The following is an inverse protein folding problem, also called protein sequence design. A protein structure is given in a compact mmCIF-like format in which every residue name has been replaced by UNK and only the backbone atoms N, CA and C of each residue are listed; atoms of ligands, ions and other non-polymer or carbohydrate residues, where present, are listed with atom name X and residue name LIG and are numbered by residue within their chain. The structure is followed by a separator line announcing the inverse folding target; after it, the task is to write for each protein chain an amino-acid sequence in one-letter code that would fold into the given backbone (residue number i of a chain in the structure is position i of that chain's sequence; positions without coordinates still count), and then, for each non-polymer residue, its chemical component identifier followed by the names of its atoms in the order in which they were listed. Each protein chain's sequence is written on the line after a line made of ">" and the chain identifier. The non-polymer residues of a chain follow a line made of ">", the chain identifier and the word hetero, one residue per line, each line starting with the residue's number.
data_IF_579254873194
#
_entry.id   IF_579254873194
#
_cell.length_a   1.000
_cell.length_b   1.000
_cell.length_c   1.000
_cell.angle_alpha   90.00
_cell.angle_beta   90.00
_cell.angle_gamma   90.00
#
_symmetry.space_group_name_H-M   'P 1'
#
loop_
_entity.id
_entity.type
_entity.pdbx_description
1 polymer ?
#
# COMPACT_ATOMS: atom_id res chain seq x y z
N UNK A 1 50.54 24.36 37.14
CA UNK A 1 50.13 24.03 38.53
C UNK A 1 49.24 22.38 39.12
N UNK A 2 50.28 22.12 39.65
CA UNK A 2 49.84 20.52 40.10
C UNK A 2 48.53 21.05 40.91
N UNK A 3 47.54 20.26 40.48
CA UNK A 3 46.36 20.14 40.77
C UNK A 3 46.34 18.48 41.95
N UNK A 4 46.79 19.09 43.28
CA UNK A 4 46.78 18.28 44.82
C UNK A 4 44.95 17.72 44.88
N UNK A 5 44.08 16.85 44.48
CA UNK A 5 42.65 16.73 45.00
C UNK A 5 42.83 16.37 47.12
N UNK A 6 42.81 17.31 47.69
CA UNK A 6 42.24 16.52 49.33
C UNK A 6 41.03 15.79 48.79
N UNK A 7 41.08 14.58 49.59
CA UNK A 7 40.15 13.55 49.04
C UNK A 7 39.49 14.23 50.83
N UNK A 8 38.38 14.85 51.46
CA UNK A 8 37.70 14.90 52.53
C UNK A 8 37.32 13.60 53.18
N UNK A 9 37.85 13.54 54.38
CA UNK A 9 37.25 12.24 54.90
C UNK A 9 35.98 12.02 55.01
N UNK A 10 36.08 10.41 54.91
CA UNK A 10 34.41 10.16 54.85
C UNK A 10 33.33 10.55 55.94
N UNK A 11 33.80 10.40 57.03
CA UNK A 11 33.40 11.29 58.23
C UNK A 11 32.99 12.54 58.05
N UNK A 12 33.61 13.29 57.49
CA UNK A 12 33.35 14.97 57.53
C UNK A 12 31.58 15.02 56.29
N UNK A 13 31.15 13.81 56.05
CA UNK A 13 30.30 13.76 55.02
C UNK A 13 28.72 14.17 55.77
N UNK A 14 28.16 15.29 56.72
CA UNK A 14 27.14 15.31 57.47
C UNK A 14 26.58 16.02 56.48
N UNK A 15 26.09 14.79 55.47
CA UNK A 15 24.78 14.85 54.48
C UNK A 15 23.52 13.86 55.21
N UNK A 16 22.83 14.31 54.75
CA UNK A 16 21.31 13.04 55.59
C UNK A 16 21.53 11.66 54.95
N UNK A 17 21.86 11.36 55.02
CA UNK A 17 22.15 10.03 55.91
C UNK A 17 21.31 8.91 54.21
N UNK A 18 22.66 8.74 53.70
CA UNK A 18 23.07 8.10 52.05
C UNK A 18 22.03 6.64 51.92
N UNK A 19 21.20 6.57 53.01
CA UNK A 19 20.17 5.45 52.79
C UNK A 19 19.06 5.60 51.83
N UNK A 20 18.96 7.51 51.76
CA UNK A 20 17.69 7.48 51.05
C UNK A 20 17.74 7.66 49.78
N UNK A 21 18.71 7.64 48.99
CA UNK A 21 18.89 7.95 47.37
C UNK A 21 18.49 6.60 46.77
N UNK A 22 18.52 5.81 47.66
CA UNK A 22 17.73 3.95 47.10
C UNK A 22 16.17 4.16 47.20
N UNK A 23 15.44 5.42 47.95
CA UNK A 23 13.90 5.29 48.10
C UNK A 23 13.64 5.90 47.09
N UNK A 24 14.47 7.42 46.45
CA UNK A 24 14.08 8.13 45.74
C UNK A 24 13.96 7.26 43.93
N UNK A 25 12.93 8.09 43.30
CA UNK A 25 13.20 7.38 41.69
C UNK A 25 13.85 8.12 41.00
N UNK A 26 14.98 7.78 40.51
CA UNK A 26 15.59 8.10 39.33
C UNK A 26 15.05 8.43 38.02
N UNK A 27 15.07 10.05 37.14
CA UNK A 27 14.06 10.20 36.11
C UNK A 27 15.13 11.01 35.20
N UNK A 28 15.51 9.96 33.70
CA UNK A 28 16.28 10.22 33.08
C UNK A 28 15.10 10.31 31.55
N UNK A 29 15.56 11.74 31.43
CA UNK A 29 14.84 11.86 29.79
C UNK A 29 15.75 12.30 29.14
N UNK A 30 15.91 11.49 27.65
CA UNK A 30 17.27 11.15 26.92
C UNK A 30 16.76 11.80 25.31
N UNK A 31 16.57 12.86 25.03
CA UNK A 31 15.70 13.43 23.59
C UNK A 31 17.08 13.19 22.65
N UNK A 32 16.46 13.65 21.49
CA UNK A 32 17.21 14.12 20.72
C UNK A 32 18.86 13.57 20.12
N UNK A 33 19.59 12.75 21.06
CA UNK A 33 20.77 12.61 21.22
C UNK A 33 21.49 11.59 20.03
N UNK A 34 22.12 12.35 19.09
CA UNK A 34 23.04 11.80 18.32
C UNK A 34 24.38 11.66 18.18
N UNK A 35 25.10 10.12 18.74
CA UNK A 35 25.98 10.15 19.33
C UNK A 35 26.92 9.29 18.54
N UNK A 36 28.27 9.13 18.28
CA UNK A 36 29.56 7.83 18.14
C UNK A 36 30.22 7.98 18.51
N UNK A 37 30.21 6.42 19.29
CA UNK A 37 31.26 5.59 20.25
C UNK A 37 31.88 4.36 19.59
N UNK A 38 33.52 4.34 20.25
CA UNK A 38 34.06 3.14 19.95
C UNK A 38 33.47 1.99 21.00
N UNK A 39 33.59 0.83 20.18
CA UNK A 39 32.98 -0.88 20.62
C UNK A 39 33.92 -0.36 22.46
N UNK A 40 35.14 -0.51 22.05
CA UNK A 40 35.82 0.24 23.22
C UNK A 40 35.46 1.13 24.36
N UNK A 41 35.05 2.43 23.80
CA UNK A 41 34.46 3.33 24.94
C UNK A 41 33.41 2.56 25.17
N UNK A 42 32.44 2.25 24.50
CA UNK A 42 30.95 1.64 24.81
C UNK A 42 31.20 0.41 26.01
N UNK A 43 32.12 -0.31 25.85
CA UNK A 43 32.14 -1.49 26.89
C UNK A 43 32.98 -1.01 28.64
N UNK A 44 33.88 0.07 28.14
CA UNK A 44 34.20 0.94 29.17
C UNK A 44 33.09 1.72 30.07
N UNK A 45 32.36 2.46 29.50
CA UNK A 45 31.19 2.91 29.88
C UNK A 45 30.30 1.60 30.78
N UNK A 46 29.99 0.76 30.35
CA UNK A 46 29.45 -0.59 30.25
C UNK A 46 29.81 -1.09 31.57
N UNK A 47 31.28 -1.03 31.98
CA UNK A 47 32.14 -1.38 33.01
C UNK A 47 31.81 -0.50 34.46
N UNK A 48 31.69 0.85 33.95
CA UNK A 48 31.72 2.01 34.95
C UNK A 48 30.36 2.07 35.26
N UNK A 49 29.51 1.26 34.67
CA UNK A 49 27.71 1.64 35.32
C UNK A 49 27.44 0.17 36.00
N UNK A 50 28.55 -0.70 35.89
CA UNK A 50 28.17 -1.95 37.00
C UNK A 50 28.71 -1.50 38.10
N UNK A 51 28.02 -1.57 39.23
CA UNK A 51 27.93 -1.65 40.84
C UNK A 51 28.10 -2.98 40.92
N UNK A 52 29.69 -2.61 41.88
CA UNK A 52 30.37 -4.01 42.59
C UNK A 52 29.82 -4.06 44.23
N UNK A 53 28.74 -3.41 45.02
CA UNK A 53 28.81 -3.24 46.02
C UNK A 53 27.16 -4.03 46.09
N UNK A 54 26.58 -5.18 46.52
CA UNK A 54 25.47 -5.37 47.05
C UNK A 54 24.96 -4.38 47.92
N UNK A 55 24.25 -3.67 47.15
CA UNK A 55 23.14 -2.33 46.68
C UNK A 55 21.78 -2.69 46.54
N UNK A 56 20.79 -2.10 47.44
CA UNK A 56 19.30 -2.43 46.53
C UNK A 56 19.18 -1.48 45.21
N UNK A 57 18.86 -2.09 44.55
CA UNK A 57 18.38 -1.71 43.15
C UNK A 57 17.84 -0.42 43.46
N UNK A 58 18.47 0.48 42.87
CA UNK A 58 18.37 1.94 42.27
C UNK A 58 17.02 1.92 41.64
N UNK A 59 15.79 2.68 41.95
CA UNK A 59 14.68 2.51 40.86
C UNK A 59 15.21 3.80 39.70
N UNK A 60 14.48 3.22 38.63
CA UNK A 60 14.86 4.52 37.11
C UNK A 60 13.83 4.25 36.54
N UNK A 61 13.69 5.59 36.42
CA UNK A 61 12.59 5.61 35.47
C UNK A 61 12.95 6.26 34.36
N UNK A 62 13.49 6.27 32.61
CA UNK A 62 14.15 6.14 31.34
C UNK A 62 13.37 6.41 30.05
N UNK A 63 12.73 7.63 29.92
CA UNK A 63 12.27 8.23 28.33
C UNK A 63 13.23 8.59 27.73
N UNK A 64 13.23 7.75 26.58
CA UNK A 64 14.09 7.65 25.36
C UNK A 64 13.40 8.04 24.11
N UNK A 65 14.04 9.56 23.41
CA UNK A 65 13.28 9.93 22.56
C UNK A 65 14.17 10.22 21.22
N UNK A 66 14.08 10.00 20.21
CA UNK A 66 14.80 10.37 18.80
C UNK A 66 16.76 10.30 19.37
N UNK A 67 17.06 9.04 19.17
CA UNK A 67 18.42 8.38 19.90
C UNK A 67 18.74 7.89 18.27
N UNK A 68 19.97 8.46 18.09
CA UNK A 68 20.60 7.28 16.93
C UNK A 68 22.17 7.23 17.72
N UNK A 69 22.60 6.25 17.66
CA UNK A 69 23.63 5.65 18.14
C UNK A 69 24.18 5.03 17.23
N UNK A 70 25.67 5.27 16.82
CA UNK A 70 26.51 5.00 15.91
C UNK A 70 27.79 4.19 16.70
N UNK A 71 27.73 3.01 16.64
CA UNK A 71 28.84 1.63 17.05
C UNK A 71 30.30 2.20 16.51
N UNK A 72 31.31 2.63 16.46
CA UNK A 72 32.40 2.08 15.60
C UNK A 72 33.21 1.04 15.91
N UNK A 73 33.14 0.04 15.59
CA UNK A 73 34.47 -1.32 15.40
C UNK A 73 35.75 -1.29 14.73
N UNK A 74 36.51 -0.98 15.21
CA UNK A 74 37.94 -0.61 14.52
C UNK A 74 38.25 -2.28 14.23
N UNK A 75 37.81 -3.40 14.65
CA UNK A 75 38.05 -4.12 14.41
C UNK A 75 36.73 -5.27 13.72
N UNK A 76 35.45 -4.89 13.40
CA UNK A 76 34.17 -5.70 12.79
C UNK A 76 33.84 -5.60 11.34
N UNK A 77 33.49 -5.92 10.71
CA UNK A 77 33.10 -5.13 8.94
C UNK A 77 32.53 -4.10 8.62
N UNK A 78 31.96 -3.83 9.63
CA UNK A 78 31.07 -2.32 9.27
C UNK A 78 30.21 -1.71 10.48
N UNK A 79 30.19 -0.25 10.74
CA UNK A 79 29.82 0.05 11.65
C UNK A 79 28.23 -0.24 12.05
N UNK A 80 27.59 -0.36 13.44
CA UNK A 80 26.45 -0.72 13.98
C UNK A 80 25.73 0.57 14.06
N UNK A 81 24.80 0.82 13.21
CA UNK A 81 23.85 2.30 13.52
C UNK A 81 22.71 1.43 14.09
N UNK A 82 22.33 1.93 15.15
CA UNK A 82 21.58 2.34 15.99
C UNK A 82 20.19 3.55 16.12
N UNK A 83 19.00 3.29 15.60
CA UNK A 83 18.24 4.51 15.93
C UNK A 83 16.59 4.18 16.59
N UNK A 84 17.10 4.72 17.62
CA UNK A 84 15.74 4.63 18.72
C UNK A 84 14.85 5.96 18.34
N UNK A 85 13.30 5.44 18.40
CA UNK A 85 12.56 6.99 18.25
C UNK A 85 11.71 7.13 19.36
N UNK A 86 11.27 5.94 20.09
CA UNK A 86 10.43 6.36 21.35
C UNK A 86 10.93 5.28 22.60
N UNK A 87 11.31 5.26 23.66
CA UNK A 87 11.27 4.03 24.74
C UNK A 87 11.59 4.47 25.67
N UNK A 88 10.56 3.55 26.35
CA UNK A 88 10.47 3.61 28.24
C UNK A 88 11.15 2.49 28.60
N UNK A 89 11.52 2.76 29.34
CA UNK A 89 12.53 1.85 30.59
C UNK A 89 12.07 1.98 31.83
N UNK A 90 12.04 1.24 32.89
CA UNK A 90 11.96 1.06 34.47
C UNK A 90 12.74 0.07 34.76
N UNK A 91 13.08 0.66 36.05
CA UNK A 91 13.98 -0.07 37.38
C UNK A 91 12.95 0.01 38.41
N UNK A 92 12.66 -1.39 38.96
CA UNK A 92 11.74 -1.18 39.87
C UNK A 92 12.39 -1.41 40.65
N UNK A 93 12.16 -1.66 42.29
CA UNK A 93 12.62 -1.59 43.58
C UNK A 93 13.14 -3.12 44.06
N UNK A 94 12.36 -3.80 43.41
CA UNK A 94 13.20 -5.11 43.07
C UNK A 94 14.03 -5.42 42.45
N UNK A 95 14.30 -4.72 41.54
CA UNK A 95 15.49 -4.46 40.62
C UNK A 95 15.21 -5.36 39.21
N UNK A 96 13.80 -5.61 38.62
CA UNK A 96 13.69 -5.76 37.63
C UNK A 96 13.12 -4.76 36.27
N UNK A 97 13.44 -5.09 35.36
CA UNK A 97 13.98 -4.23 34.57
C UNK A 97 12.33 -4.09 33.18
N UNK A 98 11.70 -3.40 33.14
CA UNK A 98 10.77 -3.01 32.28
C UNK A 98 10.82 -2.46 30.90
N UNK A 99 10.73 -2.65 29.63
CA UNK A 99 11.31 -2.25 28.39
C UNK A 99 10.07 -2.28 27.21
N UNK A 100 9.55 -1.34 27.50
CA UNK A 100 8.55 -0.84 26.58
C UNK A 100 8.46 0.75 25.67
N UNK A 101 7.28 0.28 24.39
CA UNK A 101 7.48 1.38 24.09
C UNK A 101 6.95 2.62 24.70
N UNK A 102 7.48 3.80 24.37
CA UNK A 102 7.04 5.30 25.44
C UNK A 102 6.35 5.71 24.13
N UNK A 103 4.65 6.10 25.09
CA UNK A 103 4.30 7.06 24.28
C UNK A 103 3.91 7.79 25.04
N UNK A 104 4.30 9.80 24.67
CA UNK A 104 4.02 10.82 25.67
C UNK A 104 2.74 10.72 25.74
N UNK A 105 2.26 11.51 26.62
CA UNK A 105 0.70 11.73 27.26
C UNK A 105 -0.04 12.72 26.33
N UNK A 106 1.06 13.49 25.84
CA UNK A 106 0.16 14.18 24.66
C UNK A 106 -0.03 14.11 23.21
N UNK A 107 -0.08 12.37 23.00
CA UNK A 107 0.89 12.17 21.13
C UNK A 107 0.08 10.53 21.47
N UNK A 108 -0.62 10.17 22.88
CA UNK A 108 -1.98 8.54 22.40
C UNK A 108 -3.06 9.18 22.00
N UNK A 109 -3.65 10.28 21.99
CA UNK A 109 -5.27 10.74 20.95
C UNK A 109 -4.72 11.10 19.63
N UNK A 110 -3.57 11.65 19.40
CA UNK A 110 -2.62 12.03 17.89
C UNK A 110 -2.57 10.42 17.06
N UNK A 111 -1.59 9.50 17.63
CA UNK A 111 -1.53 8.09 17.39
C UNK A 111 -2.41 7.23 16.58
N UNK A 112 -3.59 7.39 17.73
CA UNK A 112 -4.47 6.68 17.75
C UNK A 112 -5.57 6.98 16.90
N UNK A 113 -5.84 8.41 16.48
CA UNK A 113 -6.71 9.10 15.10
C UNK A 113 -6.30 9.02 14.10
N UNK A 114 -4.76 8.69 13.97
CA UNK A 114 -3.88 8.84 12.94
C UNK A 114 -3.59 7.22 12.54
N UNK A 115 -3.38 6.45 13.58
CA UNK A 115 -3.92 4.66 12.97
C UNK A 115 -5.18 4.54 12.36
N UNK A 116 -6.14 5.01 13.13
CA UNK A 116 -7.72 4.75 12.78
C UNK A 116 -8.14 5.27 11.39
N UNK A 117 -7.50 6.53 10.87
CA UNK A 117 -7.73 7.29 9.67
C UNK A 117 -6.71 6.36 8.41
N UNK A 118 -5.67 6.06 9.19
CA UNK A 118 -4.32 4.99 8.08
C UNK A 118 -5.89 3.35 7.50
N UNK A 119 -6.22 2.72 9.11
CA UNK A 119 -6.66 1.47 8.61
C UNK A 119 -8.46 1.95 7.58
N UNK A 120 -9.03 3.37 7.89
CA UNK A 120 -9.99 3.62 6.72
C UNK A 120 -9.78 4.01 5.23
N UNK A 121 -8.43 4.51 5.63
CA UNK A 121 -7.91 5.27 3.96
C UNK A 121 -7.42 3.55 3.44
N UNK A 122 -6.88 2.50 4.13
CA UNK A 122 -6.40 1.10 3.28
C UNK A 122 -8.03 0.26 3.42
N UNK A 123 -8.61 0.57 3.75
CA UNK A 123 -10.11 -0.10 3.12
C UNK A 123 -11.07 0.68 2.05
N UNK A 124 -11.20 2.14 1.49
CA UNK A 124 -11.39 3.05 1.14
C UNK A 124 -10.34 2.38 -0.34
N UNK A 125 -9.00 2.36 -0.44
CA UNK A 125 -8.19 2.10 -1.30
C UNK A 125 -8.82 0.58 -1.96
N UNK A 126 -8.63 0.00 -0.88
CA UNK A 126 -9.18 -1.67 -1.48
C UNK A 126 -10.65 -1.78 -2.17
N UNK A 127 -11.71 -0.81 -1.48
CA UNK A 127 -12.91 -0.96 -2.07
C UNK A 127 -12.53 -0.20 -3.74
N UNK A 128 -11.99 0.94 -4.02
CA UNK A 128 -11.55 1.73 -4.86
C UNK A 128 -11.09 0.82 -6.60
N UNK A 129 -9.95 -0.38 -5.48
CA UNK A 129 -9.85 -0.83 -6.57
C UNK A 129 -10.73 -2.42 -6.42
N UNK A 130 -11.31 -2.77 -6.07
CA UNK A 130 -12.58 -3.49 -6.24
C UNK A 130 -13.43 -2.70 -7.18
N UNK A 131 -14.31 -1.46 -7.30
CA UNK A 131 -14.40 -0.88 -8.07
C UNK A 131 -14.29 -0.65 -9.35
N UNK A 132 -12.66 -0.38 -9.51
CA UNK A 132 -11.71 0.12 -10.55
C UNK A 132 -11.96 -1.30 -11.35
N UNK A 133 -11.66 -2.30 -11.04
CA UNK A 133 -11.54 -3.70 -11.17
C UNK A 133 -13.05 -4.34 -12.06
N UNK A 134 -13.96 -4.04 -11.59
CA UNK A 134 -15.58 -4.37 -11.93
C UNK A 134 -16.28 -3.38 -13.48
N UNK A 135 -15.25 -2.06 -13.30
CA UNK A 135 -15.78 -1.36 -14.23
C UNK A 135 -14.52 -1.90 -15.62
N UNK A 136 -13.37 -1.99 -15.39
CA UNK A 136 -12.51 -2.59 -16.57
C UNK A 136 -13.77 -3.95 -17.15
N UNK A 137 -13.84 -4.72 -16.34
CA UNK A 137 -14.46 -6.03 -16.77
C UNK A 137 -15.84 -5.49 -17.21
N UNK A 138 -16.76 -4.38 -17.34
CA UNK A 138 -18.13 -3.73 -17.54
C UNK A 138 -17.35 -3.20 -18.72
N UNK A 139 -16.22 -2.78 -19.10
CA UNK A 139 -15.81 -2.30 -20.42
C UNK A 139 -15.51 -3.30 -21.18
N UNK A 140 -14.72 -3.21 -21.47
CA UNK A 140 -14.70 -4.76 -21.76
C UNK A 140 -15.64 -5.55 -22.66
N UNK A 141 -16.90 -5.93 -21.49
CA UNK A 141 -17.67 -6.67 -22.32
C UNK A 141 -18.43 -5.32 -23.19
N UNK A 142 -18.87 -4.11 -22.76
CA UNK A 142 -19.91 -3.23 -23.59
C UNK A 142 -18.63 -3.14 -24.76
N UNK A 143 -17.41 -3.07 -25.06
CA UNK A 143 -16.61 -3.62 -26.39
C UNK A 143 -16.98 -4.54 -27.28
N UNK A 144 -17.09 -5.95 -26.42
CA UNK A 144 -17.06 -6.55 -27.30
C UNK A 144 -18.97 -6.63 -27.36
N UNK A 145 -20.47 -6.23 -26.44
CA UNK A 145 -21.14 -6.23 -27.27
C UNK A 145 -21.78 -5.49 -28.52
N UNK A 146 -20.62 -4.19 -28.46
CA UNK A 146 -20.43 -3.10 -29.40
C UNK A 146 -19.99 -4.03 -31.16
N UNK A 147 -19.20 -5.17 -30.81
CA UNK A 147 -19.16 -5.84 -32.17
C UNK A 147 -19.80 -6.82 -32.32
N UNK A 148 -20.34 -7.19 -31.58
CA UNK A 148 -21.62 -7.94 -31.66
C UNK A 148 -22.98 -7.27 -32.75
N UNK A 149 -22.98 -6.21 -32.14
CA UNK A 149 -24.08 -4.94 -32.82
C UNK A 149 -23.36 -4.27 -33.80
N UNK A 150 -22.18 -4.28 -34.13
CA UNK A 150 -22.50 -4.15 -35.43
C UNK A 150 -21.93 -5.29 -36.35
N UNK A 151 -21.37 -6.27 -36.12
CA UNK A 151 -21.20 -7.49 -36.89
C UNK A 151 -22.76 -8.23 -37.25
N UNK A 152 -23.88 -8.03 -36.27
CA UNK A 152 -25.54 -8.33 -36.86
C UNK A 152 -25.90 -7.36 -37.44
N UNK A 153 -25.35 -5.70 -37.41
CA UNK A 153 -26.18 -4.95 -38.75
C UNK A 153 -25.37 -5.13 -39.89
N UNK A 154 -24.54 -5.50 -40.07
CA UNK A 154 -23.93 -5.84 -41.40
C UNK A 154 -24.52 -7.27 -41.88
N UNK A 155 -24.78 -8.20 -41.39
CA UNK A 155 -25.64 -9.35 -41.59
C UNK A 155 -26.66 -8.91 -42.44
N UNK A 156 -27.94 -7.88 -41.03
CA UNK A 156 -28.93 -7.56 -41.75
C UNK A 156 -29.46 -6.64 -43.01
N UNK A 157 -28.16 -5.95 -43.24
CA UNK A 157 -27.72 -5.41 -44.22
C UNK A 157 -27.55 -5.96 -45.85
N UNK A 158 -26.45 -7.27 -45.40
CA UNK A 158 -26.56 -7.96 -46.62
C UNK A 158 -27.52 -9.37 -46.45
N UNK A 159 -28.65 -9.29 -45.93
CA UNK A 159 -29.92 -9.74 -45.83
C UNK A 159 -30.75 -9.02 -46.65
N UNK A 160 -30.47 -8.15 -46.53
CA UNK A 160 -31.60 -7.02 -46.87
C UNK A 160 -31.76 -6.66 -48.54
N UNK A 161 -29.67 -7.01 -49.17
CA UNK A 161 -29.71 -6.46 -50.30
C UNK A 161 -29.80 -7.98 -50.78
N UNK A 162 -30.01 -9.28 -50.45
CA UNK A 162 -30.22 -10.98 -50.57
C UNK A 162 -31.55 -10.70 -51.11
N UNK A 163 -32.51 -10.21 -50.35
CA UNK A 163 -34.00 -10.20 -50.62
C UNK A 163 -34.19 -8.90 -51.69
N UNK A 164 -33.57 -8.37 -51.46
CA UNK A 164 -33.91 -7.10 -52.85
C UNK A 164 -33.40 -7.58 -54.29
N UNK A 165 -32.24 -8.37 -54.77
CA UNK A 165 -31.83 -8.95 -55.48
C UNK A 165 -32.53 -10.29 -55.99
N UNK A 166 -33.28 -10.91 -54.91
CA UNK A 166 -34.03 -12.05 -55.12
C UNK A 166 -35.77 -11.38 -55.70
N UNK A 167 -36.09 -10.12 -55.16
CA UNK A 167 -37.43 -9.49 -55.84
C UNK A 167 -37.31 -8.84 -57.25
N UNK A 168 -36.38 -8.22 -57.33
CA UNK A 168 -35.47 -7.45 -58.79
C UNK A 168 -35.46 -9.30 -59.75
N UNK A 169 -34.58 -10.16 -59.31
CA UNK A 169 -35.04 -11.53 -60.41
C UNK A 169 -36.16 -11.99 -60.70
N UNK A 170 -36.96 -11.65 -59.27
CA UNK A 170 -38.98 -12.61 -59.37
C UNK A 170 -39.33 -11.95 -60.34
N UNK A 171 -39.16 -10.30 -60.48
CA UNK A 171 -40.04 -9.26 -61.30
C UNK A 171 -39.37 -9.43 -62.75
N UNK A 172 -38.27 -9.64 -62.79
CA UNK A 172 -37.59 -9.86 -64.80
C UNK A 172 -38.26 -11.38 -64.99
N UNK A 173 -38.28 -12.21 -63.90
CA UNK A 173 -38.60 -13.38 -64.65
C UNK A 173 -40.70 -13.56 -65.04
N UNK A 174 -40.73 -12.56 -63.95
CA UNK A 174 -42.35 -12.53 -64.78
C UNK A 174 -42.66 -11.66 -65.93
N UNK A 175 -41.16 -10.96 -66.10
CA UNK A 175 -41.59 -9.92 -67.63
C UNK A 175 -41.17 -10.95 -68.59
N UNK A 176 -40.30 -11.48 -68.10
CA UNK A 176 -39.46 -12.65 -69.59
C UNK A 176 -40.54 -13.29 -69.82
N UNK A 177 -40.96 -13.85 -68.74
CA UNK A 177 -42.72 -14.94 -69.17
C UNK A 177 -43.56 -14.39 -69.86
N UNK A 178 -44.35 -13.10 -69.44
CA UNK A 178 -45.00 -12.22 -70.31
C UNK A 178 -44.68 -11.62 -71.36
N UNK A 179 -43.39 -11.84 -71.72
CA UNK A 179 -43.18 -11.40 -73.29
C UNK A 179 -42.70 -12.96 -74.20
N UNK A 180 -42.36 -14.16 -73.38
CA UNK A 180 -43.07 -15.02 -73.86
C UNK A 180 -44.34 -15.52 -74.65
N UNK A 181 -44.98 -15.18 -73.90
CA UNK A 181 -46.49 -15.62 -73.69
C UNK A 181 -47.30 -14.19 -74.97
N UNK A 182 -46.54 -13.09 -74.58
CA UNK A 182 -47.15 -12.34 -76.42
C UNK A 182 -46.54 -13.07 -77.34
N UNK A 183 -45.27 -13.06 -77.57
CA UNK A 183 -44.24 -13.87 -78.63
C UNK A 183 -45.33 -15.04 -79.03
N UNK A 184 -45.94 -16.22 -78.30
CA UNK A 184 -46.29 -16.89 -78.22
C UNK A 184 -47.70 -16.80 -79.33
N UNK A 185 -48.63 -15.94 -78.60
CA UNK A 185 -49.92 -15.38 -78.91
C UNK A 185 -49.70 -14.45 -80.42
N UNK A 186 -48.60 -14.04 -80.74
CA UNK A 186 -48.15 -13.81 -82.18
C UNK A 186 -47.92 -14.14 -83.19
N UNK A 187 -47.10 -15.12 -82.73
CA UNK A 187 -46.61 -16.38 -83.87
C UNK A 187 -47.86 -17.27 -83.93
N UNK A 188 -48.87 -17.61 -83.21
CA UNK A 188 -50.63 -18.29 -83.32
C UNK A 188 -51.26 -17.37 -84.25
N UNK A 189 -51.13 -16.02 -84.10
CA UNK A 189 -51.83 -15.27 -85.19
C UNK A 189 -50.82 -15.22 -86.68
N UNK A 190 -49.97 -14.96 -86.82
CA UNK A 190 -49.07 -14.94 -87.87
C UNK A 190 -49.61 -16.26 -88.70
N UNK A 191 -50.00 -17.55 -87.83
CA UNK A 191 -50.47 -18.89 -88.77
C UNK A 191 -51.07 -18.76 -89.34
N UNK A 192 -52.00 -17.49 -88.96
CA UNK A 192 -53.45 -17.72 -89.43
C UNK A 192 -53.48 -16.93 -91.00
N UNK A 193 -52.59 -15.93 -90.86
CA UNK A 193 -52.49 -14.87 -92.01
C UNK A 193 -51.55 -15.26 -93.19
N UNK A 194 -50.50 -16.51 -92.89
CA UNK A 194 -49.85 -17.15 -94.39
C UNK A 194 -50.87 -18.19 -95.23
N UNK A 195 -52.02 -18.66 -94.54
CA UNK A 195 -52.66 -19.17 -95.09
C UNK A 195 -53.65 -19.15 -96.40
N UNK A 196 -53.89 -17.44 -96.38
CA UNK A 196 -54.45 -17.18 -97.11
C UNK A 196 -54.08 -16.44 -98.68
N UNK A 197 -52.51 -16.72 -99.22
CA UNK A 197 -52.45 -16.19 -100.33
C UNK A 197 -51.55 -17.89 -100.95
N UNK A 198 -52.30 -18.26 -101.82
CA UNK A 198 -52.41 -19.56 -102.78
C UNK A 198 -53.21 -19.19 -103.86
#
# INVERSE_FOLDING_TARGET
>A
KEHSVNAGDSKDWTGPRNNTWFEDMLTLNLANISLSLSSATLAALTEFAQDDLPSAPLPMQISIENISLNVIDESGPAPLKISVRRLGIERTKEGQVIVEPFIPPDHSELFETVSTELDQLRAENEQLRRRLAALDILNNENHRLRKFQEEAQELRSTLSEAQDTLTNLLTEKQRLLEVIRNLQMSKSDGRATNSSRR
#
